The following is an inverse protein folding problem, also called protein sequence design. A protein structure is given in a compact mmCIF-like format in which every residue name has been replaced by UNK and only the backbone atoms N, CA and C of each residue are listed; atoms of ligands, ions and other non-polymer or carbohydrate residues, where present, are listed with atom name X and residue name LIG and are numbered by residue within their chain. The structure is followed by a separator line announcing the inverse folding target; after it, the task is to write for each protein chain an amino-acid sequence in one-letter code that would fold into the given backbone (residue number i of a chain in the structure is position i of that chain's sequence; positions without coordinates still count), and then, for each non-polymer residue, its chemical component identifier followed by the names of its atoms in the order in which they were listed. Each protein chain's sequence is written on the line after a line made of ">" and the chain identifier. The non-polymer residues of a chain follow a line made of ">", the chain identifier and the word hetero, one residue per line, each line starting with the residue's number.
data_IF_504987106906
#
_entry.id   IF_504987106906
#
_cell.length_a   1.000
_cell.length_b   1.000
_cell.length_c   1.000
_cell.angle_alpha   90.00
_cell.angle_beta   90.00
_cell.angle_gamma   90.00
#
_symmetry.space_group_name_H-M   'P 1'
#
loop_
_entity.id
_entity.type
_entity.pdbx_description
1 polymer ?
#
# COMPACT_ATOMS: atom_id res chain seq x y z
N UNK A 1 -23.26 3.37 -6.97
CA UNK A 1 -21.29 4.27 -7.18
C UNK A 1 -21.36 4.35 -8.47
N UNK A 2 -21.23 2.76 -9.05
CA UNK A 2 -20.69 2.57 -10.73
C UNK A 2 -21.69 3.42 -11.44
N UNK A 3 -22.77 3.04 -11.25
CA UNK A 3 -24.07 4.32 -12.46
C UNK A 3 -24.07 5.35 -12.21
N UNK A 4 -23.33 6.08 -11.36
CA UNK A 4 -22.79 7.26 -11.67
C UNK A 4 -21.52 7.81 -11.75
N UNK A 5 -20.85 6.98 -11.75
CA UNK A 5 -19.62 7.38 -12.43
C UNK A 5 -19.54 7.12 -14.11
N UNK A 6 -20.02 6.46 -14.24
CA UNK A 6 -20.28 6.28 -15.56
C UNK A 6 -21.13 7.47 -16.65
N UNK A 7 -21.91 8.34 -15.81
CA UNK A 7 -21.99 9.84 -16.00
C UNK A 7 -20.81 11.20 -16.06
N UNK A 8 -19.73 10.43 -15.79
CA UNK A 8 -18.83 11.79 -15.35
C UNK A 8 -18.27 11.82 -16.96
N UNK A 9 -18.07 13.01 -17.40
CA UNK A 9 -17.31 13.59 -18.59
C UNK A 9 -16.33 12.55 -18.37
N UNK A 10 -15.69 11.97 -19.95
CA UNK A 10 -14.53 11.54 -20.33
C UNK A 10 -14.71 9.77 -19.60
N UNK A 11 -15.75 9.44 -19.03
CA UNK A 11 -15.52 8.36 -18.39
C UNK A 11 -15.39 7.06 -19.74
N UNK A 12 -14.51 6.69 -19.13
CA UNK A 12 -14.21 5.08 -20.43
C UNK A 12 -14.60 3.76 -20.00
N UNK A 13 -13.84 3.14 -18.81
CA UNK A 13 -14.21 2.20 -18.27
C UNK A 13 -14.21 2.18 -16.80
N UNK A 14 -14.77 1.11 -15.90
CA UNK A 14 -14.48 0.76 -14.09
C UNK A 14 -14.01 -0.67 -14.38
N UNK A 15 -13.02 -0.81 -13.32
CA UNK A 15 -12.77 -2.11 -13.09
C UNK A 15 -12.58 -2.53 -11.56
N UNK A 16 -12.89 -3.34 -10.58
CA UNK A 16 -12.43 -3.74 -9.72
C UNK A 16 -11.06 -4.34 -9.38
N UNK A 17 -10.05 -4.08 -8.86
CA UNK A 17 -8.86 -5.14 -8.74
C UNK A 17 -8.89 -5.49 -7.27
N UNK A 18 -8.87 -6.32 -7.43
CA UNK A 18 -7.77 -7.93 -6.39
C UNK A 18 -9.77 -8.32 -6.11
N UNK A 19 -9.93 -8.87 -5.03
CA UNK A 19 -11.03 -9.70 -4.47
C UNK A 19 -11.73 -9.61 -3.06
N UNK A 20 -12.76 -9.83 -3.26
CA UNK A 20 -13.80 -9.32 -2.23
C UNK A 20 -14.15 -10.57 -1.46
N UNK A 21 -13.37 -11.14 -0.51
CA UNK A 21 -13.93 -12.62 0.03
C UNK A 21 -14.15 -12.71 1.34
N UNK A 22 -14.18 -11.37 2.12
CA UNK A 22 -14.13 -11.87 3.47
C UNK A 22 -15.40 -10.48 4.20
N UNK A 23 -16.60 -10.45 4.29
CA UNK A 23 -16.80 -9.42 4.85
C UNK A 23 -16.82 -8.74 6.10
N UNK A 24 -17.31 -7.59 6.25
CA UNK A 24 -16.47 -6.63 7.29
C UNK A 24 -15.03 -6.64 7.40
N UNK A 25 -14.10 -7.26 6.39
CA UNK A 25 -12.54 -7.58 6.67
C UNK A 25 -12.11 -6.80 5.34
N UNK A 26 -12.70 -7.28 4.16
CA UNK A 26 -12.48 -7.02 2.70
C UNK A 26 -12.58 -5.54 2.58
N UNK A 27 -12.00 -4.62 1.50
CA UNK A 27 -11.45 -3.58 0.80
C UNK A 27 -12.64 -3.35 -1.09
N UNK A 28 -13.25 -2.72 -1.21
CA UNK A 28 -13.74 -2.56 -2.65
C UNK A 28 -12.39 -1.84 -3.19
N UNK A 29 -11.50 -2.20 -3.83
CA UNK A 29 -10.97 -1.38 -4.76
C UNK A 29 -11.14 -1.23 -6.16
N UNK A 30 -11.08 0.01 -6.83
CA UNK A 30 -11.79 0.65 -7.86
C UNK A 30 -11.02 1.28 -8.73
N UNK A 31 -11.03 1.33 -9.54
CA UNK A 31 -10.26 1.67 -10.86
C UNK A 31 -11.08 2.18 -12.22
N UNK A 32 -11.14 3.62 -12.75
CA UNK A 32 -11.47 4.25 -13.50
C UNK A 32 -10.77 4.50 -14.75
N UNK A 33 -11.12 4.12 -15.64
CA UNK A 33 -10.16 5.01 -16.92
C UNK A 33 -10.90 5.89 -17.18
N UNK A 34 -10.16 6.68 -17.42
CA UNK A 34 -10.85 8.10 -18.48
C UNK A 34 -9.97 8.47 -19.58
N UNK A 35 -10.79 9.20 -20.47
CA UNK A 35 -10.02 9.64 -21.66
C UNK A 35 -9.04 10.68 -21.04
N UNK A 36 -8.15 10.81 -21.92
CA UNK A 36 -6.96 11.81 -21.42
C UNK A 36 -6.79 13.13 -21.42
N UNK A 37 -7.72 14.11 -21.87
CA UNK A 37 -8.47 15.62 -21.85
C UNK A 37 -9.45 15.15 -20.44
N UNK A 38 -10.06 14.47 -19.67
CA UNK A 38 -10.74 14.36 -18.54
C UNK A 38 -10.47 15.20 -17.59
N UNK A 39 -11.81 15.98 -16.95
CA UNK A 39 -10.95 17.09 -15.74
C UNK A 39 -12.35 16.70 -14.89
N UNK A 40 -12.29 16.25 -13.74
CA UNK A 40 -13.06 15.81 -12.79
C UNK A 40 -12.71 16.23 -11.57
N UNK A 41 -13.54 17.65 -11.38
CA UNK A 41 -12.53 18.25 -9.74
C UNK A 41 -13.23 17.60 -8.53
N UNK A 42 -14.31 16.47 -8.66
CA UNK A 42 -15.71 15.61 -7.92
C UNK A 42 -14.84 14.76 -7.30
N UNK A 43 -14.70 14.51 -5.89
CA UNK A 43 -14.13 13.36 -5.00
C UNK A 43 -15.51 12.47 -4.91
N UNK A 44 -15.57 11.06 -5.62
CA UNK A 44 -16.84 10.46 -6.21
C UNK A 44 -17.06 9.44 -5.01
N UNK A 45 -15.85 9.42 -3.67
CA UNK A 45 -16.74 8.65 -2.51
C UNK A 45 -17.18 9.29 -1.38
N UNK A 46 -16.64 10.63 -1.06
CA UNK A 46 -17.31 11.64 -0.53
C UNK A 46 -18.52 12.32 -0.91
N UNK A 47 -18.45 12.79 -2.38
CA UNK A 47 -19.72 13.64 -2.82
C UNK A 47 -20.60 12.73 -3.71
N UNK A 48 -20.60 11.63 -3.92
CA UNK A 48 -21.98 10.71 -4.24
C UNK A 48 -22.64 10.09 -2.74
N UNK A 49 -22.14 10.46 -1.41
CA UNK A 49 -22.08 9.80 -0.37
C UNK A 49 -22.51 8.17 -0.22
N UNK A 50 -21.54 7.28 -1.15
CA UNK A 50 -21.42 6.09 -1.08
C UNK A 50 -21.25 5.47 0.25
N UNK A 51 -21.39 4.40 0.40
CA UNK A 51 -21.26 3.71 1.87
C UNK A 51 -19.40 3.59 2.00
N UNK A 52 -18.83 4.71 3.01
CA UNK A 52 -18.15 5.19 3.12
C UNK A 52 -16.96 3.88 3.75
N UNK A 53 -17.54 3.20 4.24
CA UNK A 53 -16.92 1.81 5.06
C UNK A 53 -16.73 0.98 3.92
N UNK A 54 -17.17 0.64 2.46
CA UNK A 54 -16.45 -0.21 1.76
C UNK A 54 -15.55 0.14 1.08
N UNK A 55 -14.85 1.48 1.28
CA UNK A 55 -13.93 2.37 0.53
C UNK A 55 -12.40 2.70 1.60
N UNK A 56 -11.43 1.93 1.85
CA UNK A 56 -10.45 2.62 2.71
C UNK A 56 -9.17 3.47 2.05
N UNK A 57 -9.63 3.89 1.17
CA UNK A 57 -9.08 4.80 -0.05
C UNK A 57 -10.34 5.22 -0.87
N UNK A 58 -10.00 6.35 -1.50
CA UNK A 58 -10.36 6.55 -3.05
C UNK A 58 -10.43 6.18 -3.96
N UNK A 59 -11.63 6.32 -5.15
CA UNK A 59 -11.19 5.75 -6.12
C UNK A 59 -9.98 5.78 -6.77
N UNK A 60 -9.08 4.80 -7.14
CA UNK A 60 -8.44 4.99 -8.72
C UNK A 60 -8.82 5.63 -9.45
N UNK A 61 -7.86 6.80 -10.45
CA UNK A 61 -8.41 7.20 -11.52
C UNK A 61 -6.67 7.44 -12.70
N UNK A 62 -7.42 7.18 -13.57
CA UNK A 62 -6.15 6.54 -14.79
C UNK A 62 -6.40 7.30 -16.03
N UNK A 63 -5.86 8.36 -16.55
CA UNK A 63 -6.48 8.42 -18.12
C UNK A 63 -6.09 6.99 -19.23
N UNK A 64 -6.46 7.01 -20.35
CA UNK A 64 -6.31 6.03 -20.98
C UNK A 64 -4.88 5.66 -21.76
N UNK A 65 -3.93 6.92 -22.11
CA UNK A 65 -2.67 7.14 -22.38
C UNK A 65 -1.62 6.38 -21.47
N UNK A 66 -1.97 6.20 -19.98
CA UNK A 66 -1.15 5.56 -19.22
C UNK A 66 -1.59 4.04 -18.82
N UNK A 67 -2.92 3.68 -19.01
CA UNK A 67 -3.33 2.49 -18.59
C UNK A 67 -2.48 0.82 -18.79
N UNK A 68 -2.07 0.71 -20.05
CA UNK A 68 -1.13 -0.48 -20.52
C UNK A 68 -0.01 0.02 -19.85
N UNK A 69 0.96 0.96 -19.53
CA UNK A 69 2.00 1.09 -18.99
C UNK A 69 1.76 0.79 -17.70
N UNK A 70 0.78 1.50 -17.18
CA UNK A 70 0.31 1.16 -15.21
C UNK A 70 0.47 -0.23 -14.97
N UNK A 71 -0.40 -1.10 -15.48
CA UNK A 71 -0.70 -2.47 -15.56
C UNK A 71 0.71 -3.14 -15.36
N UNK A 72 1.72 -3.19 -16.14
CA UNK A 72 2.96 -3.76 -16.55
C UNK A 72 3.49 -3.10 -15.81
N UNK A 73 3.71 -2.12 -15.41
CA UNK A 73 4.73 -1.68 -14.20
C UNK A 73 4.45 -1.98 -12.96
N UNK A 74 3.02 -1.98 -12.42
CA UNK A 74 2.71 -1.70 -11.11
C UNK A 74 2.16 -2.85 -10.51
N UNK A 75 2.00 -4.13 -11.45
CA UNK A 75 1.27 -5.33 -11.09
C UNK A 75 0.43 -5.87 -9.85
N UNK A 76 -0.73 -4.50 -10.10
CA UNK A 76 -2.05 -4.37 -9.12
C UNK A 76 -2.64 -5.92 -10.04
N UNK A 77 -3.07 -6.59 -9.44
CA UNK A 77 -3.59 -7.91 -9.75
C UNK A 77 -5.71 -7.96 -9.96
N UNK A 78 -5.61 -8.81 -10.49
CA UNK A 78 -7.35 -9.42 -10.69
C UNK A 78 -8.08 -8.46 -11.55
N UNK A 79 -7.65 -7.02 -12.22
CA UNK A 79 -8.56 -6.26 -13.22
C UNK A 79 -10.03 -6.87 -13.45
N UNK A 80 -11.57 -7.10 -13.08
CA UNK A 80 -12.50 -7.61 -13.00
C UNK A 80 -12.70 -6.36 -13.98
N UNK A 81 -12.94 -6.31 -14.90
CA UNK A 81 -13.93 -4.91 -15.72
C UNK A 81 -15.11 -5.58 -15.16
N UNK A 82 -16.11 -4.15 -14.63
CA UNK A 82 -17.11 -3.76 -14.93
C UNK A 82 -18.20 -3.64 -15.31
N UNK A 83 -17.79 -2.02 -16.04
CA UNK A 83 -18.78 -1.01 -16.99
C UNK A 83 -18.03 -0.38 -17.87
N UNK A 84 -18.76 -0.30 -19.06
CA UNK A 84 -18.44 0.68 -20.06
C UNK A 84 -17.74 0.01 -20.83
N UNK A 85 -16.62 0.67 -21.55
CA UNK A 85 -15.51 0.20 -22.55
C UNK A 85 -14.29 -0.82 -21.98
N UNK A 86 -14.31 -1.96 -22.18
CA UNK A 86 -13.18 -2.73 -22.15
C UNK A 86 -12.12 -2.10 -22.95
N UNK A 87 -10.71 -1.99 -21.75
CA UNK A 87 -9.57 -1.58 -22.42
C UNK A 87 -9.21 -2.30 -23.01
N UNK A 88 -8.20 -2.72 -24.30
CA UNK A 88 -7.18 -3.64 -24.86
C UNK A 88 -6.20 -3.58 -24.06
N UNK A 89 -5.99 -4.88 -23.97
CA UNK A 89 -4.31 -5.42 -23.16
C UNK A 89 -3.67 -5.64 -24.38
N UNK A 90 -2.57 -4.39 -24.42
CA UNK A 90 -1.75 -4.46 -25.30
C UNK A 90 -0.78 -5.06 -24.17
N UNK A 91 0.47 -5.86 -24.54
CA UNK A 91 1.41 -6.46 -24.21
C UNK A 91 2.39 -5.48 -24.20
N UNK A 92 2.89 -4.82 -22.72
CA UNK A 92 3.96 -4.08 -23.29
C UNK A 92 5.24 -5.08 -22.67
N UNK A 93 6.44 -4.89 -23.40
CA UNK A 93 7.45 -6.44 -23.53
C UNK A 93 8.68 -5.68 -22.58
N UNK A 94 7.75 -6.14 -21.23
CA UNK A 94 8.95 -6.17 -20.39
C UNK A 94 9.50 -7.50 -20.34
N UNK A 95 10.64 -7.74 -19.84
CA UNK A 95 11.88 -8.69 -20.07
C UNK A 95 11.74 -9.54 -19.08
N UNK A 96 12.27 -10.83 -18.35
CA UNK A 96 12.38 -11.29 -17.64
C UNK A 96 12.94 -11.27 -16.21
N UNK A 97 13.77 -10.24 -16.45
CA UNK A 97 14.83 -9.60 -15.99
C UNK A 97 13.86 -8.13 -14.97
N UNK A 98 13.29 -7.77 -15.97
CA UNK A 98 12.86 -6.63 -15.48
C UNK A 98 11.60 -6.83 -14.73
N UNK A 99 10.79 -7.46 -15.17
CA UNK A 99 9.74 -8.30 -14.16
C UNK A 99 9.90 -9.08 -12.80
N UNK A 100 11.55 -9.48 -12.81
CA UNK A 100 11.67 -9.24 -11.59
C UNK A 100 12.35 -8.35 -10.38
N UNK A 101 12.76 -7.40 -11.50
CA UNK A 101 13.54 -6.35 -10.76
C UNK A 101 12.23 -5.71 -10.01
N UNK A 102 10.62 -5.30 -10.62
CA UNK A 102 9.68 -4.96 -10.42
C UNK A 102 9.12 -5.00 -9.39
N UNK A 103 8.88 -6.98 -9.34
CA UNK A 103 7.93 -7.52 -8.11
C UNK A 103 8.90 -7.47 -7.11
N UNK A 104 10.26 -7.49 -7.08
CA UNK A 104 11.10 -7.52 -5.50
C UNK A 104 10.86 -6.11 -5.24
N UNK A 105 11.26 -5.08 -6.50
CA UNK A 105 11.10 -3.37 -5.65
C UNK A 105 9.55 -3.31 -5.13
N UNK A 106 8.69 -3.78 -5.74
CA UNK A 106 7.09 -3.59 -5.12
C UNK A 106 7.19 -4.16 -3.85
N UNK A 107 7.47 -5.95 -3.44
CA UNK A 107 7.76 -6.33 -2.08
C UNK A 107 8.34 -5.82 -1.34
N UNK A 108 9.57 -5.55 -1.59
CA UNK A 108 10.56 -4.23 -0.45
C UNK A 108 9.90 -3.33 -0.08
N UNK A 109 9.33 -2.62 -1.50
CA UNK A 109 8.39 -1.34 -0.69
C UNK A 109 7.08 -1.45 0.06
N UNK A 110 6.60 -2.48 -0.41
CA UNK A 110 5.62 -2.79 1.00
C UNK A 110 6.01 -3.46 2.24
N UNK A 111 6.51 -4.39 2.41
CA UNK A 111 7.67 -4.70 3.87
C UNK A 111 8.17 -3.97 4.48
N UNK A 112 8.90 -2.64 3.47
CA UNK A 112 9.27 -1.67 4.50
C UNK A 112 7.91 -0.89 4.95
N UNK A 113 7.13 -0.34 4.49
CA UNK A 113 5.79 -0.23 4.45
C UNK A 113 5.03 -0.93 5.93
N UNK A 114 5.15 -1.80 5.66
CA UNK A 114 4.66 -2.87 7.05
C UNK A 114 5.59 -2.50 8.06
N UNK A 115 6.71 -2.31 8.42
CA UNK A 115 8.10 -2.45 9.11
C UNK A 115 7.67 -1.16 9.91
N UNK A 116 7.14 -0.57 9.26
CA UNK A 116 7.14 1.29 9.78
C UNK A 116 5.70 0.92 10.62
N UNK A 117 4.94 0.73 9.66
CA UNK A 117 3.51 0.77 10.55
C UNK A 117 3.33 0.04 11.81
N UNK A 118 4.12 -1.07 11.84
CA UNK A 118 4.04 -1.86 12.82
C UNK A 118 4.69 -1.20 14.14
N UNK A 119 6.31 -0.95 13.89
CA UNK A 119 7.00 -0.05 14.86
C UNK A 119 6.10 1.16 15.03
N UNK A 120 5.52 2.33 14.46
CA UNK A 120 4.64 3.25 15.71
C UNK A 120 3.33 2.08 16.30
N UNK A 121 3.19 1.01 15.82
CA UNK A 121 1.90 0.76 16.51
C UNK A 121 2.31 0.48 17.35
N UNK A 122 3.55 -0.50 17.81
CA UNK A 122 3.91 -1.32 18.81
C UNK A 122 4.66 -0.52 19.89
N UNK A 123 5.22 0.90 19.31
CA UNK A 123 5.54 1.96 20.40
C UNK A 123 4.72 2.13 21.01
N UNK A 124 3.38 2.39 20.59
CA UNK A 124 2.07 3.00 20.72
C UNK A 124 1.19 2.08 21.83
N UNK A 125 1.44 1.00 21.91
CA UNK A 125 0.42 -0.58 22.25
C UNK A 125 -0.94 -0.28 21.84
N UNK A 126 -0.55 0.42 20.56
CA UNK A 126 -2.28 0.76 19.75
C UNK A 126 -1.67 -0.23 18.52
N UNK A 127 -2.88 -1.39 18.20
CA UNK A 127 -2.79 -1.71 16.76
C UNK A 127 -4.17 -1.27 16.22
N UNK A 128 -4.14 -0.79 15.19
CA UNK A 128 -5.51 -1.00 13.80
C UNK A 128 -5.67 -2.17 13.20
N UNK A 129 -6.54 -3.27 13.67
CA UNK A 129 -6.67 -4.72 13.76
C UNK A 129 -6.84 -5.10 12.72
N UNK A 130 -8.09 -4.08 11.73
CA UNK A 130 -8.84 -4.25 10.42
C UNK A 130 -7.61 -4.28 9.91
N UNK A 131 -7.09 -3.09 9.64
CA UNK A 131 -5.67 -2.73 9.06
C UNK A 131 -4.73 -4.13 8.74
N UNK A 132 -3.94 -4.10 9.99
CA UNK A 132 -3.02 -5.46 10.19
C UNK A 132 -3.76 -6.36 9.93
N UNK A 133 -4.78 -6.91 9.65
CA UNK A 133 -5.53 -8.20 9.03
C UNK A 133 -5.63 -7.97 7.77
N UNK A 134 -5.88 -6.95 7.25
CA UNK A 134 -6.18 -6.80 5.52
C UNK A 134 -4.61 -6.52 4.77
N UNK A 135 -3.45 -5.77 5.33
CA UNK A 135 -1.82 -5.90 5.07
C UNK A 135 -1.24 -6.64 5.45
N UNK A 136 -1.52 -7.63 6.19
CA UNK A 136 -1.00 -8.71 6.59
C UNK A 136 -1.41 -10.12 5.71
N UNK A 137 -2.86 -10.12 5.33
CA UNK A 137 -2.94 -10.57 4.04
C UNK A 137 -2.31 -10.25 2.88
N UNK A 138 -2.27 -9.28 2.38
CA UNK A 138 -1.26 -8.87 0.99
C UNK A 138 -0.04 -9.25 1.07
N UNK A 139 0.84 -9.57 2.30
CA UNK A 139 2.23 -9.82 2.60
C UNK A 139 2.42 -11.06 1.54
N UNK A 140 1.20 -12.17 1.41
CA UNK A 140 1.74 -13.22 0.80
C UNK A 140 2.40 -13.33 -0.44
N UNK A 141 1.09 -12.29 -1.31
CA UNK A 141 2.28 -11.51 -2.57
C UNK A 141 3.73 -10.97 -3.10
N UNK A 142 3.85 -10.49 -1.55
CA UNK A 142 4.99 -9.87 -1.43
C UNK A 142 5.85 -10.52 -1.45
N UNK A 143 5.66 -11.83 -0.52
CA UNK A 143 6.81 -12.86 -0.23
C UNK A 143 6.77 -14.23 -1.58
N UNK A 144 5.71 -14.11 -2.32
CA UNK A 144 5.67 -14.47 -3.36
C UNK A 144 6.51 -13.77 -4.62
N UNK A 145 6.31 -12.64 -4.31
CA UNK A 145 7.63 -12.19 -5.47
C UNK A 145 8.51 -12.12 -5.12
N UNK A 146 9.88 -12.31 -3.70
CA UNK A 146 10.40 -12.61 -3.19
C UNK A 146 10.67 -14.29 -3.36
N UNK A 147 10.11 -14.84 -3.66
CA UNK A 147 10.26 -16.13 -4.06
C UNK A 147 10.46 -17.31 -2.94
N UNK A 148 9.52 -17.20 -2.02
CA UNK A 148 9.60 -17.23 -0.56
C UNK A 148 8.18 -17.86 -0.37
N UNK A 149 8.07 -18.97 -0.46
CA UNK A 149 7.24 -20.25 -0.28
C UNK A 149 7.32 -20.67 1.08
N UNK A 150 7.70 -20.49 2.26
CA UNK A 150 8.32 -21.29 3.11
C UNK A 150 8.86 -20.46 4.22
N UNK A 151 8.93 -21.08 5.67
CA UNK A 151 9.98 -20.66 6.68
C UNK A 151 8.94 -19.82 7.77
N UNK A 152 9.75 -19.07 8.36
CA UNK A 152 8.89 -18.52 9.79
C UNK A 152 7.83 -17.23 9.22
N UNK A 153 8.73 -16.20 8.64
CA UNK A 153 7.74 -15.03 8.06
C UNK A 153 6.54 -15.90 7.06
N UNK A 154 6.44 -16.79 6.04
CA UNK A 154 5.73 -17.33 5.42
C UNK A 154 4.63 -18.19 6.31
N UNK A 155 5.13 -18.95 7.66
CA UNK A 155 3.65 -19.70 8.30
C UNK A 155 3.37 -18.21 9.62
N UNK A 156 3.81 -17.49 9.68
CA UNK A 156 3.49 -15.73 10.29
C UNK A 156 2.37 -15.55 9.63
N UNK A 157 2.94 -15.19 8.26
CA UNK A 157 1.88 -14.38 7.56
C UNK A 157 0.49 -15.98 7.33
N UNK A 158 0.71 -16.91 6.85
CA UNK A 158 -0.44 -18.20 6.89
C UNK A 158 -1.31 -18.09 8.15
N UNK A 159 -0.80 -17.79 9.31
CA UNK A 159 -1.49 -17.54 10.51
C UNK A 159 -2.30 -16.38 10.68
N UNK A 160 -1.78 -15.33 9.76
CA UNK A 160 -2.65 -13.78 9.68
C UNK A 160 -3.54 -14.28 8.95
N UNK A 161 -3.50 -15.01 7.76
CA UNK A 161 -4.62 -14.92 7.10
C UNK A 161 -6.02 -16.21 7.33
N UNK A 162 -5.51 -17.15 8.05
CA UNK A 162 -6.06 -18.22 8.57
C UNK A 162 -7.19 -17.70 9.97
N UNK A 163 -6.50 -16.75 10.64
CA UNK A 163 -6.96 -15.48 11.62
C UNK A 163 -8.40 -14.99 10.81
N UNK A 164 -7.69 -14.37 9.90
CA UNK A 164 -8.72 -13.21 9.01
C UNK A 164 -9.99 -13.98 8.28
N UNK A 165 -9.38 -14.97 9.02
CA UNK A 165 -10.83 -15.65 7.53
C UNK A 165 -12.00 -17.21 8.53
N UNK A 166 -11.30 -17.20 9.84
CA UNK A 166 -12.20 -17.58 10.98
C UNK A 166 -12.81 -16.47 11.77
N UNK A 167 -12.49 -15.02 11.19
CA UNK A 167 -12.36 -14.22 12.37
C UNK A 167 -13.79 -13.80 12.36
N UNK A 168 -15.04 -14.34 12.12
CA UNK A 168 -16.34 -14.40 12.67
C UNK A 168 -16.59 -15.47 12.91
N UNK A 169 -16.40 -17.00 13.14
CA UNK A 169 -16.30 -18.16 13.97
C UNK A 169 -15.53 -18.21 15.33
N UNK A 170 -14.36 -18.02 15.11
CA UNK A 170 -13.61 -18.00 16.38
C UNK A 170 -12.47 -16.62 16.03
N UNK A 171 -12.80 -16.07 17.41
CA UNK A 171 -12.03 -14.60 17.30
C UNK A 171 -10.70 -15.26 18.81
N UNK A 172 -9.73 -15.45 18.20
CA UNK A 172 -8.29 -14.76 19.25
C UNK A 172 -8.24 -13.99 20.14
N UNK A 173 -8.10 -14.71 21.03
CA UNK A 173 -7.84 -13.78 22.65
C UNK A 173 -6.77 -12.74 21.98
N UNK A 174 -6.53 -11.56 23.21
CA UNK A 174 -5.88 -10.37 22.64
C UNK A 174 -4.37 -10.87 22.93
N UNK A 175 -4.20 -11.73 23.64
CA UNK A 175 -2.57 -12.30 23.79
C UNK A 175 -2.37 -12.99 22.94
N UNK A 176 -3.26 -13.88 22.31
CA UNK A 176 -3.06 -14.55 20.90
C UNK A 176 -2.67 -13.39 20.32
N UNK A 177 -3.39 -12.34 19.73
CA UNK A 177 -2.89 -11.37 18.55
C UNK A 177 -1.71 -10.58 18.58
N UNK A 178 -1.42 -10.41 20.31
CA UNK A 178 -0.47 -9.54 20.38
C UNK A 178 0.83 -10.36 20.27
N UNK A 179 0.79 -11.25 20.71
CA UNK A 179 1.85 -12.51 20.04
C UNK A 179 2.14 -12.56 19.07
N UNK A 180 1.25 -13.12 17.93
CA UNK A 180 1.39 -13.11 16.72
C UNK A 180 1.99 -11.53 16.28
N UNK A 181 1.24 -10.68 16.12
CA UNK A 181 1.95 -8.91 15.77
C UNK A 181 3.20 -9.51 16.32
N UNK A 182 3.88 -9.74 17.36
CA UNK A 182 5.19 -9.40 17.73
C UNK A 182 5.69 -10.30 17.29
N UNK A 183 5.40 -11.45 17.25
CA UNK A 183 6.57 -12.74 16.00
C UNK A 183 6.65 -12.17 14.82
N UNK A 184 5.48 -11.67 14.05
CA UNK A 184 5.07 -11.16 12.77
C UNK A 184 6.25 -9.86 12.36
N UNK A 185 6.52 -9.04 13.60
CA UNK A 185 6.95 -8.37 13.33
C UNK A 185 8.52 -8.44 13.36
N UNK A 186 8.76 -9.37 14.16
CA UNK A 186 10.75 -9.68 14.79
C UNK A 186 10.98 -10.71 13.28
N UNK A 187 9.92 -11.45 13.22
CA UNK A 187 10.62 -12.40 11.36
C UNK A 187 10.47 -11.20 10.15
N UNK A 188 9.58 -10.27 10.44
CA UNK A 188 9.61 -8.48 9.21
C UNK A 188 11.29 -8.33 9.08
N UNK A 189 11.42 -8.10 10.50
CA UNK A 189 12.63 -7.58 10.46
C UNK A 189 13.97 -8.03 10.11
N UNK A 190 13.85 -9.85 10.81
CA UNK A 190 15.26 -10.28 10.32
C UNK A 190 14.81 -10.65 8.96
N UNK A 191 13.91 -10.17 7.78
CA UNK A 191 13.97 -10.76 6.82
C UNK A 191 13.96 -9.55 6.03
N UNK A 192 14.11 -8.17 6.08
CA UNK A 192 14.49 -6.87 5.24
C UNK A 192 15.68 -6.58 5.89
N UNK A 193 16.23 -7.18 7.08
CA UNK A 193 17.84 -6.96 7.18
C UNK A 193 18.85 -7.89 6.33
N UNK A 194 17.69 -8.96 5.98
CA UNK A 194 18.23 -10.16 4.87
C UNK A 194 18.05 -9.62 3.42
N UNK A 195 16.74 -9.12 3.54
CA UNK A 195 17.29 -9.04 2.00
C UNK A 195 17.60 -7.87 1.33
N UNK A 196 17.67 -6.51 2.03
CA UNK A 196 18.05 -5.54 2.05
C UNK A 196 20.01 -5.01 1.73
N UNK A 197 20.35 -6.48 2.76
CA UNK A 197 21.68 -6.69 2.29
C UNK A 197 22.33 -7.62 1.37
N UNK A 198 21.32 -7.91 0.51
CA UNK A 198 21.51 -8.52 -0.73
C UNK A 198 21.47 -8.09 -1.72
N UNK A 199 20.36 -6.98 -2.15
CA UNK A 199 20.33 -6.36 -2.95
C UNK A 199 19.41 -5.05 -2.17
N UNK A 200 19.98 -3.90 -2.83
CA UNK A 200 19.15 -2.62 -2.42
C UNK A 200 17.55 -2.99 -2.65
N UNK A 201 17.15 -2.14 -2.47
CA UNK A 201 15.64 -0.93 -2.58
C UNK A 201 15.81 -0.16 -3.29
N UNK A 202 15.41 0.24 -4.08
CA UNK A 202 15.71 1.53 -5.34
C UNK A 202 14.85 2.64 -4.46
N UNK A 203 15.33 3.69 -4.73
CA UNK A 203 14.36 5.02 -4.57
C UNK A 203 14.78 6.34 -5.64
N UNK A 204 13.37 7.09 -5.92
CA UNK A 204 13.87 8.34 -7.15
C UNK A 204 14.88 9.06 -6.36
N UNK A 205 15.57 9.12 -5.23
CA UNK A 205 16.42 10.40 -4.51
C UNK A 205 17.15 9.57 -3.23
N UNK A 206 18.29 10.39 -3.19
CA UNK A 206 19.39 10.22 -2.10
C UNK A 206 18.78 10.60 -0.98
N UNK A 207 17.93 11.80 -0.88
CA UNK A 207 17.96 12.67 0.03
C UNK A 207 16.59 12.09 1.04
N UNK A 208 16.59 12.41 1.98
CA UNK A 208 15.25 11.65 3.67
C UNK A 208 13.92 12.38 3.09
N UNK A 209 13.27 11.66 2.77
CA UNK A 209 11.98 11.81 3.23
C UNK A 209 11.07 11.58 3.76
N UNK A 210 9.67 12.59 3.78
CA UNK A 210 9.20 11.93 4.89
C UNK A 210 7.64 10.97 4.66
N UNK A 211 7.10 9.89 5.24
CA UNK A 211 6.16 9.20 4.89
C UNK A 211 5.09 9.99 5.59
N UNK A 212 5.04 10.52 6.95
CA UNK A 212 4.01 11.50 7.79
C UNK A 212 4.75 12.69 8.12
N UNK A 213 3.63 13.60 8.71
CA UNK A 213 5.01 14.70 9.23
C UNK A 213 5.40 14.52 10.81
N UNK A 214 5.79 13.26 11.41
CA UNK A 214 6.34 12.70 12.38
C UNK A 214 7.12 11.35 12.06
N UNK A 215 6.84 11.11 10.79
CA UNK A 215 7.90 9.82 10.45
C UNK A 215 8.70 10.46 9.19
N UNK A 216 10.19 10.10 9.35
CA UNK A 216 11.12 10.39 8.70
C UNK A 216 11.90 9.13 8.27
N UNK A 217 12.47 9.48 7.21
CA UNK A 217 12.89 8.11 6.35
C UNK A 217 14.26 8.67 5.83
N UNK A 218 15.68 8.08 6.06
CA UNK A 218 16.57 8.33 5.62
C UNK A 218 18.01 6.98 5.86
N UNK A 219 18.60 7.17 4.64
CA UNK A 219 19.64 6.32 4.16
C UNK A 219 20.43 5.99 5.28
N UNK A 220 20.73 4.26 5.40
CA UNK A 220 21.66 4.01 6.86
C UNK A 220 21.45 2.35 6.75
N UNK A 221 22.09 2.41 8.02
CA UNK A 221 21.63 0.92 8.64
C UNK A 221 20.34 0.65 8.90
N UNK A 222 19.87 -0.63 8.88
CA UNK A 222 18.33 -0.64 8.96
C UNK A 222 18.18 -0.63 10.48
N UNK A 223 16.63 -0.01 10.71
CA UNK A 223 16.60 0.26 12.42
C UNK A 223 15.48 1.51 12.10
N UNK A 224 14.97 1.67 13.49
CA UNK A 224 14.25 2.38 13.54
C UNK A 224 14.02 2.97 15.27
N UNK A 225 14.59 4.65 15.24
CA UNK A 225 14.71 5.27 16.64
C UNK A 225 13.45 6.12 16.62
N UNK A 226 12.95 6.03 18.01
CA UNK A 226 11.24 7.17 18.28
C UNK A 226 12.17 8.10 19.57
N UNK A 227 11.47 9.37 19.39
CA UNK A 227 11.30 10.15 20.70
C UNK A 227 10.38 10.96 20.48
N UNK A 228 9.97 11.43 21.98
CA UNK A 228 8.71 11.76 22.45
C UNK A 228 8.12 11.07 23.55
N UNK A 229 6.87 11.84 23.82
CA UNK A 229 5.64 10.70 25.04
C UNK A 229 5.27 9.96 24.67
N UNK A 230 4.91 8.70 25.25
CA UNK A 230 3.97 7.64 25.08
C UNK A 230 2.87 8.17 26.57
N UNK A 231 1.71 8.49 26.25
CA UNK A 231 1.06 8.46 27.44
C UNK A 231 0.06 7.33 27.47
N UNK A 232 -0.29 7.12 28.68
CA UNK A 232 -0.85 6.20 28.99
C UNK A 232 -2.64 6.60 28.56
N UNK A 233 -3.29 5.52 27.92
CA UNK A 233 -5.06 5.58 27.54
C UNK A 233 -5.40 5.23 28.77
N UNK A 234 -6.04 6.02 29.85
CA UNK A 234 -6.81 6.01 30.77
C UNK A 234 -8.30 5.84 30.64
N UNK A 235 -8.54 5.63 29.74
CA UNK A 235 -9.82 5.42 29.18
C UNK A 235 -10.62 6.55 28.85
N UNK A 236 -10.06 7.94 28.79
CA UNK A 236 -10.89 8.97 29.14
C UNK A 236 -11.03 9.38 27.36
N UNK A 237 -9.97 9.42 26.14
CA UNK A 237 -10.14 9.31 25.25
C UNK A 237 -10.38 8.38 23.81
N UNK A 238 -11.07 8.48 23.09
CA UNK A 238 -11.35 7.89 22.30
C UNK A 238 -10.01 7.08 21.68
N UNK A 239 -9.37 6.24 21.29
CA UNK A 239 -8.40 5.83 20.93
C UNK A 239 -7.78 5.92 19.34
N UNK A 240 -8.36 6.80 18.67
CA UNK A 240 -8.52 7.40 17.46
C UNK A 240 -8.40 8.84 18.22
N UNK A 241 -8.74 9.37 18.79
CA UNK A 241 -8.23 10.59 19.04
C UNK A 241 -6.60 10.64 20.19
N UNK A 242 -6.70 9.39 21.01
CA UNK A 242 -5.27 9.12 21.56
C UNK A 242 -3.88 8.67 20.79
N UNK A 243 -4.30 7.92 19.73
CA UNK A 243 -3.47 7.56 18.76
C UNK A 243 -2.82 9.04 17.88
N UNK A 244 -4.07 9.83 17.21
CA UNK A 244 -3.57 11.20 16.97
C UNK A 244 -2.58 11.97 17.63
N UNK A 245 -3.03 11.94 18.78
CA UNK A 245 -2.31 12.73 19.74
C UNK A 245 -0.81 11.97 20.13
N UNK A 246 -0.64 11.48 19.98
CA UNK A 246 0.78 10.13 20.26
C UNK A 246 1.27 10.50 18.70
N UNK A 247 1.11 10.93 18.16
CA UNK A 247 1.20 10.79 16.55
C UNK A 247 2.21 12.94 16.55
N UNK A 248 1.03 13.54 17.39
CA UNK A 248 1.39 14.92 17.55
C UNK A 248 2.81 15.02 18.23
N UNK A 249 2.91 14.27 19.32
CA UNK A 249 4.06 14.49 20.12
C UNK A 249 5.17 13.69 20.03
N UNK A 250 5.19 12.38 18.94
CA UNK A 250 6.32 11.35 19.09
C UNK A 250 6.61 11.76 17.35
N UNK A 251 7.88 11.32 17.65
CA UNK A 251 8.56 11.05 15.86
C UNK A 251 9.59 9.89 15.95
N UNK A 252 9.38 9.23 14.93
CA UNK A 252 10.03 8.49 14.17
C UNK A 252 11.28 8.70 13.22
N UNK A 253 12.16 8.32 13.37
CA UNK A 253 13.22 8.37 12.10
C UNK A 253 13.66 6.82 12.05
N UNK A 254 13.34 6.40 10.65
CA UNK A 254 13.67 4.96 9.67
C UNK A 254 14.89 5.46 9.30
N UNK A 255 15.59 4.06 9.33
CA UNK A 255 16.69 3.98 8.36
C UNK A 255 17.11 2.75 8.02
N UNK A 256 17.20 2.48 6.71
CA UNK A 256 17.48 1.83 5.54
C UNK A 256 18.64 1.73 4.98
N UNK A 257 19.06 1.08 3.90
CA UNK A 257 20.02 0.53 3.22
C UNK A 257 19.03 0.56 1.82
N UNK A 258 19.44 2.33 1.16
CA UNK A 258 18.94 1.67 -0.65
C UNK A 258 19.58 2.25 -1.67
N UNK A 259 19.87 2.53 -2.92
CA UNK A 259 19.91 2.80 -3.72
C UNK A 259 19.29 3.84 -4.82
N UNK A 260 19.82 4.79 -5.06
CA UNK A 260 18.70 5.22 -6.22
C UNK A 260 18.56 4.60 -7.32
N UNK A 261 17.75 4.84 -7.94
CA UNK A 261 17.05 4.12 -9.08
C UNK A 261 18.38 4.44 -10.42
N UNK A 262 18.85 3.32 -11.45
CA UNK A 262 19.54 3.98 -12.30
C UNK A 262 19.12 4.51 -13.39
N UNK A 263 19.50 5.54 -14.18
CA UNK A 263 18.49 6.11 -15.45
C UNK A 263 18.17 4.93 -16.23
N UNK A 264 17.28 5.43 -17.10
CA UNK A 264 16.84 4.02 -18.29
C UNK A 264 16.31 2.92 -17.59
N UNK A 265 16.51 2.86 -15.93
CA UNK A 265 16.22 1.61 -15.49
C UNK A 265 14.87 0.99 -15.82
N UNK A 266 13.92 -0.08 -15.25
CA UNK A 266 12.37 -0.71 -15.70
C UNK A 266 12.00 0.22 -14.13
N UNK A 267 12.58 0.53 -12.96
CA UNK A 267 12.05 0.97 -11.45
C UNK A 267 12.46 2.29 -12.01
N UNK A 268 13.10 2.87 -12.42
CA UNK A 268 13.19 4.66 -12.71
C UNK A 268 11.61 4.78 -13.59
N UNK A 269 11.69 3.80 -14.38
CA UNK A 269 10.36 3.75 -15.72
C UNK A 269 9.24 3.92 -15.01
N UNK A 270 9.36 3.03 -13.64
CA UNK A 270 7.73 3.19 -13.06
C UNK A 270 7.91 4.16 -12.33
N UNK A 271 8.88 4.99 -11.56
CA UNK A 271 8.58 6.06 -10.54
C UNK A 271 8.39 7.22 -11.84
N UNK A 272 9.07 7.41 -12.87
CA UNK A 272 8.15 8.16 -13.66
C UNK A 272 7.29 8.56 -14.39
N UNK A 273 6.60 7.29 -14.46
CA UNK A 273 5.32 7.12 -14.69
C UNK A 273 4.34 7.23 -13.74
N UNK A 274 4.66 6.98 -12.77
CA UNK A 274 4.25 7.24 -11.45
C UNK A 274 4.05 8.95 -11.07
N UNK A 275 5.21 9.22 -11.24
CA UNK A 275 5.04 11.17 -11.02
C UNK A 275 4.17 11.90 -12.24
N UNK A 276 4.19 11.34 -13.08
CA UNK A 276 3.53 11.79 -14.57
C UNK A 276 1.93 11.84 -14.08
N UNK A 277 1.10 10.50 -13.65
CA UNK A 277 -0.31 10.56 -13.23
C UNK A 277 -0.40 11.24 -12.27
N UNK A 278 0.89 11.56 -11.28
CA UNK A 278 0.33 12.10 -10.18
C UNK A 278 0.33 13.38 -10.55
N UNK A 279 1.22 14.06 -11.26
CA UNK A 279 0.40 15.48 -12.02
C UNK A 279 -0.19 15.84 -12.92
N UNK A 280 -0.29 14.69 -13.31
CA UNK A 280 -1.52 14.81 -14.27
C UNK A 280 -3.24 14.93 -13.14
N UNK A 281 -3.25 14.05 -12.40
CA UNK A 281 -4.56 13.83 -11.64
C UNK A 281 -4.48 15.19 -10.58
N UNK A 282 -3.71 15.84 -10.03
CA UNK A 282 -3.29 16.87 -8.85
C UNK A 282 -4.43 18.03 -9.88
N UNK A 283 -4.34 17.80 -11.56
CA UNK A 283 -4.32 19.12 -11.76
C UNK A 283 -6.09 19.00 -12.50
N UNK A 284 -6.18 17.31 -12.90
CA UNK A 284 -6.96 16.80 -13.79
C UNK A 284 -8.15 16.01 -13.12
N UNK A 285 -8.00 14.94 -12.24
CA UNK A 285 -8.67 13.83 -11.65
C UNK A 285 -8.53 14.33 -9.99
N UNK A 286 -8.51 15.33 -9.25
CA UNK A 286 -7.67 15.54 -8.20
C UNK A 286 -8.56 14.73 -6.61
N UNK A 287 -9.57 13.92 -7.02
CA UNK A 287 -10.78 13.06 -6.38
C UNK A 287 -10.45 11.98 -6.33
N UNK A 288 -9.43 11.70 -7.53
CA UNK A 288 -9.23 10.32 -7.83
C UNK A 288 -7.66 9.58 -7.29
N UNK A 289 -7.15 8.63 -6.86
CA UNK A 289 -5.95 7.88 -6.37
C UNK A 289 -5.48 7.69 -7.54
N UNK A 290 -3.75 7.62 -7.51
CA UNK A 290 -3.45 7.17 -8.40
C UNK A 290 -2.54 6.09 -7.91
N UNK A 291 -2.56 4.30 -8.42
CA UNK A 291 -1.98 3.16 -8.14
C UNK A 291 -0.50 3.39 -7.66
N UNK A 292 0.09 3.58 -6.68
CA UNK A 292 1.19 4.71 -6.19
C UNK A 292 2.12 3.71 -5.06
N UNK A 293 3.17 3.99 -5.05
CA UNK A 293 4.38 3.15 -4.37
C UNK A 293 3.80 3.27 -2.96
N UNK A 294 4.32 2.44 -2.21
CA UNK A 294 3.94 2.04 -1.02
C UNK A 294 4.62 2.87 0.40
N UNK A 295 5.27 3.37 -0.46
CA UNK A 295 6.29 4.46 0.66
C UNK A 295 6.18 6.00 0.05
N UNK A 296 5.41 6.29 -1.02
CA UNK A 296 5.07 7.67 -1.10
C UNK A 296 6.40 8.54 -1.56
N UNK A 297 7.02 7.87 -2.11
CA UNK A 297 8.59 8.23 -2.77
C UNK A 297 8.28 9.29 -3.48
N UNK A 298 7.35 8.92 -4.90
CA UNK A 298 7.46 9.86 -6.15
C UNK A 298 5.48 10.50 -5.79
#
# INVERSE_FOLDING_TARGET
>A
MTSRIRKLKGFLGIYQIGSVSNPGLSDIDMLVVFEDDAKILMDPVRDFHSDTYLFTHQIYGVPKEYWNELRSLTFFHNYRFIEGQEMPELRTELDSDEIRQLKRQIALEFLVKMYIVLTVQLRYDIVKLRSFLLEGKALIYDLEFLGISSGNMFELVQQVIQVRAGWWEKQPTEAELKNLIKKLYASLTDLLMKELKQAPLYLPTTSSFQISRNISVSKGEFGAISSGFVLPNFGLIQDRKHFNLLNRFNRFKVTFPYSVSEKGSVVERRFQLLSQLRKHNSNRLPGFLIPASSLKVV
#
